data_IF_804061348012
#
_entry.id   IF_804061348012
#
_cell.length_a   1.000
_cell.length_b   1.000
_cell.length_c   1.000
_cell.angle_alpha   90.00
_cell.angle_beta   90.00
_cell.angle_gamma   90.00
#
_symmetry.space_group_name_H-M   'P 1'
#
loop_
_entity.id
_entity.type
_entity.pdbx_description
1 polymer ?
#
# COMPACT_ATOMS: atom_id res chain seq x y z
N UNK A 1 1.85 16.66 1.04
CA UNK A 1 2.20 16.73 2.14
C UNK A 1 2.63 14.72 2.52
N UNK A 2 2.47 14.91 4.27
CA UNK A 2 2.96 14.13 5.04
C UNK A 2 1.50 13.47 5.85
N UNK A 3 0.25 14.16 5.47
CA UNK A 3 -0.77 14.35 6.72
C UNK A 3 -1.96 12.96 6.30
N UNK A 4 -2.09 12.85 4.47
CA UNK A 4 -2.96 11.73 4.57
C UNK A 4 -2.73 11.22 3.00
N UNK A 5 -2.94 10.41 2.89
CA UNK A 5 -3.32 9.69 1.24
C UNK A 5 -3.82 11.00 0.06
N UNK A 6 -5.08 11.09 0.80
CA UNK A 6 -6.14 11.97 -0.18
C UNK A 6 -5.08 13.61 0.22
N UNK A 7 -5.53 14.09 -1.52
CA UNK A 7 -4.53 15.39 -1.63
C UNK A 7 -5.99 16.47 -0.81
N UNK A 8 -6.96 16.33 -0.97
CA UNK A 8 -7.77 16.90 -0.20
C UNK A 8 -7.84 17.00 1.52
N UNK A 9 -7.28 15.86 2.12
CA UNK A 9 -7.16 16.01 3.60
C UNK A 9 -5.48 16.22 4.08
N UNK A 10 -4.89 17.02 3.00
CA UNK A 10 -3.36 17.50 3.58
C UNK A 10 -3.20 18.91 3.91
N UNK A 11 -4.26 19.06 5.27
CA UNK A 11 -4.84 20.44 5.95
C UNK A 11 -3.94 20.17 7.88
N UNK A 12 -3.23 20.58 7.48
CA UNK A 12 -2.63 20.82 9.09
C UNK A 12 -3.89 21.34 10.03
N UNK A 13 -4.49 22.21 9.95
CA UNK A 13 -5.72 22.81 10.75
C UNK A 13 -6.76 21.71 11.13
N UNK A 14 -6.42 20.29 10.67
CA UNK A 14 -7.58 19.54 11.31
C UNK A 14 -6.80 18.92 12.59
N UNK A 15 -5.47 19.35 12.61
CA UNK A 15 -4.73 18.59 14.29
C UNK A 15 -5.16 19.85 14.98
N UNK A 16 -5.00 19.37 16.07
CA UNK A 16 -5.14 20.61 17.70
C UNK A 16 -3.37 20.15 18.39
N UNK A 17 -3.24 20.75 18.57
CA UNK A 17 -2.03 20.65 20.14
C UNK A 17 -2.68 20.04 21.31
N UNK A 18 -1.76 18.81 21.38
CA UNK A 18 -2.15 17.90 22.00
C UNK A 18 -2.94 16.65 21.27
N UNK A 19 -3.34 16.44 20.03
CA UNK A 19 -3.74 15.32 19.44
C UNK A 19 -2.78 14.20 19.85
N UNK A 20 -3.37 13.22 19.56
CA UNK A 20 -2.30 11.82 19.35
C UNK A 20 -2.92 11.57 18.54
N UNK A 21 -1.90 10.77 17.55
CA UNK A 21 -2.13 10.52 15.94
C UNK A 21 -0.77 9.11 15.73
N UNK A 22 -1.20 8.64 15.15
CA UNK A 22 -0.07 7.41 14.87
C UNK A 22 0.66 7.64 13.54
N UNK A 23 1.82 7.89 13.48
CA UNK A 23 2.53 8.49 12.04
C UNK A 23 3.70 6.94 12.58
N UNK A 24 4.62 6.74 11.16
CA UNK A 24 5.47 6.03 10.98
C UNK A 24 6.81 7.27 10.65
N UNK A 25 7.72 6.55 11.18
CA UNK A 25 8.98 7.42 11.24
C UNK A 25 9.73 7.11 9.94
N UNK A 26 10.22 8.52 9.12
CA UNK A 26 10.64 8.57 7.57
C UNK A 26 11.97 8.77 7.55
N UNK A 27 12.04 9.31 8.98
CA UNK A 27 13.66 9.75 8.72
C UNK A 27 14.55 10.19 10.12
N UNK A 28 15.20 9.63 10.88
CA UNK A 28 16.15 10.46 11.92
C UNK A 28 17.10 10.64 11.59
N UNK A 29 17.29 12.42 11.52
CA UNK A 29 18.61 13.39 11.29
C UNK A 29 18.87 12.82 12.95
N UNK A 30 20.48 12.21 13.02
CA UNK A 30 21.00 12.20 14.22
C UNK A 30 22.08 13.47 14.79
N UNK A 31 22.32 14.33 13.80
CA UNK A 31 23.08 15.73 13.90
C UNK A 31 22.32 16.57 14.91
N UNK A 32 21.25 17.08 14.33
CA UNK A 32 20.29 17.75 14.41
C UNK A 32 19.19 17.12 15.66
N UNK A 33 19.00 16.14 15.97
CA UNK A 33 18.43 15.23 16.60
C UNK A 33 17.24 15.38 16.53
N UNK A 34 16.39 15.24 15.41
CA UNK A 34 15.21 15.58 14.51
C UNK A 34 14.89 14.29 14.06
N UNK A 35 13.51 14.15 14.58
CA UNK A 35 12.79 12.81 13.97
C UNK A 35 11.80 13.35 13.00
N UNK A 36 11.43 12.89 11.73
CA UNK A 36 10.65 12.88 10.40
C UNK A 36 9.48 12.12 10.62
N UNK A 37 7.99 12.77 10.52
CA UNK A 37 7.11 11.51 10.68
C UNK A 37 6.00 12.00 9.77
N UNK A 38 5.32 10.25 9.28
CA UNK A 38 4.21 10.53 8.19
C UNK A 38 2.89 9.81 8.73
N UNK A 39 2.02 10.42 8.33
CA UNK A 39 0.12 9.54 8.23
C UNK A 39 0.34 8.76 7.80
N UNK A 40 0.63 9.33 6.09
CA UNK A 40 0.33 8.73 5.15
C UNK A 40 1.55 7.51 4.78
N UNK A 41 2.47 7.68 4.92
CA UNK A 41 3.32 6.57 5.36
C UNK A 41 2.76 5.04 5.72
N UNK A 42 2.51 5.75 7.05
CA UNK A 42 1.61 4.81 8.00
C UNK A 42 0.20 4.20 7.01
N UNK A 43 -0.65 4.90 6.86
CA UNK A 43 -1.75 4.26 5.74
C UNK A 43 -1.72 3.72 4.64
N UNK A 44 -0.45 3.75 4.02
CA UNK A 44 -0.23 3.11 2.72
C UNK A 44 0.60 1.59 3.14
N UNK A 45 1.25 1.96 4.03
CA UNK A 45 1.69 1.02 4.33
C UNK A 45 0.86 -0.79 5.07
N UNK A 46 -0.14 -0.08 5.85
CA UNK A 46 -0.46 -0.85 6.75
C UNK A 46 -2.34 -1.54 5.52
N UNK A 47 -2.62 -0.33 4.32
CA UNK A 47 -2.88 -1.05 3.23
C UNK A 47 -2.02 -2.08 2.64
N UNK A 48 -1.24 -2.11 2.50
CA UNK A 48 -0.12 -2.97 1.71
C UNK A 48 0.06 -4.26 2.40
N UNK A 49 0.33 -4.24 3.93
CA UNK A 49 -0.40 -5.31 4.54
C UNK A 49 -1.38 -6.23 4.52
N UNK A 50 -2.42 -5.25 5.10
CA UNK A 50 -3.88 -5.98 4.49
C UNK A 50 -4.11 -6.42 3.06
N UNK A 51 -3.98 -5.87 2.39
CA UNK A 51 -3.65 -6.31 0.89
C UNK A 51 -3.06 -7.86 0.94
N UNK A 52 -1.77 -7.98 0.98
CA UNK A 52 -1.19 -9.09 0.86
C UNK A 52 -1.79 -10.09 2.30
N UNK A 53 -2.15 -10.13 3.08
CA UNK A 53 -2.73 -10.89 4.08
C UNK A 53 -4.38 -11.13 3.64
N UNK A 54 -4.94 -10.46 3.32
CA UNK A 54 -6.41 -10.66 2.58
C UNK A 54 -6.24 -10.84 0.97
N UNK A 55 -5.52 -10.26 0.11
CA UNK A 55 -5.60 -10.03 -1.15
C UNK A 55 -5.27 -11.76 -1.80
N UNK A 56 -5.03 -12.59 -0.78
CA UNK A 56 -4.85 -14.30 -1.52
C UNK A 56 -5.36 -15.31 -0.78
N UNK A 57 -6.38 -15.00 0.37
CA UNK A 57 -6.33 -16.30 1.37
C UNK A 57 -7.31 -16.68 0.73
N UNK A 58 -8.23 -16.44 -0.49
CA UNK A 58 -9.95 -17.09 0.10
C UNK A 58 -9.86 -17.39 -1.60
N UNK A 59 -9.50 -17.26 -2.81
CA UNK A 59 -9.85 -18.15 -4.30
C UNK A 59 -8.68 -18.80 -4.60
N UNK A 60 -8.66 -19.85 -4.65
CA UNK A 60 -7.47 -21.38 -4.96
C UNK A 60 -6.98 -20.82 -6.07
N UNK A 61 -6.64 -19.85 -7.23
CA UNK A 61 -6.15 -19.45 -8.05
C UNK A 61 -5.99 -17.91 -8.18
N UNK A 62 -4.83 -17.82 -7.56
CA UNK A 62 -4.18 -16.62 -7.90
C UNK A 62 -4.41 -15.46 -9.02
N UNK A 63 -4.26 -14.48 -9.22
CA UNK A 63 -4.69 -13.62 -10.23
C UNK A 63 -3.87 -13.64 -11.63
N UNK A 64 -2.38 -13.64 -10.91
CA UNK A 64 -1.49 -14.80 -12.04
C UNK A 64 -1.49 -15.90 -12.47
N UNK A 65 -2.36 -16.92 -11.69
CA UNK A 65 -2.72 -18.11 -12.50
C UNK A 65 -3.70 -18.91 -12.86
N UNK A 66 -4.76 -18.01 -12.88
CA UNK A 66 -6.19 -17.43 -14.15
C UNK A 66 -5.22 -16.79 -15.05
N UNK A 67 -4.42 -15.63 -14.90
CA UNK A 67 -4.00 -14.36 -16.16
C UNK A 67 -3.15 -15.43 -16.73
N UNK A 68 -2.21 -16.20 -16.43
CA UNK A 68 -1.06 -17.09 -16.87
C UNK A 68 -1.73 -18.76 -17.24
N UNK A 69 -2.83 -19.19 -17.14
CA UNK A 69 -3.39 -20.05 -17.54
C UNK A 69 -4.53 -18.87 -19.07
N UNK A 70 -4.70 -18.40 -19.20
CA UNK A 70 -5.50 -17.37 -20.14
C UNK A 70 -4.42 -17.14 -21.23
N UNK A 71 -3.36 -16.55 -20.61
CA UNK A 71 -2.28 -16.38 -22.19
C UNK A 71 -1.63 -17.62 -22.75
N UNK A 72 -1.12 -18.83 -21.80
CA UNK A 72 -0.63 -20.21 -22.23
C UNK A 72 -1.84 -20.92 -22.96
N UNK A 73 -3.29 -20.42 -22.82
CA UNK A 73 -4.26 -21.24 -23.55
C UNK A 73 -4.75 -20.21 -24.91
N UNK A 74 -3.97 -18.95 -25.13
CA UNK A 74 -3.87 -17.93 -26.10
C UNK A 74 -2.77 -18.16 -27.19
N UNK A 75 -1.41 -18.90 -26.23
CA UNK A 75 -0.07 -19.49 -27.04
C UNK A 75 -0.15 -20.82 -27.49
N UNK A 76 -0.93 -21.60 -27.13
CA UNK A 76 -1.28 -22.94 -27.67
C UNK A 76 -2.75 -23.09 -28.95
N UNK A 77 -2.40 -22.24 -29.84
CA UNK A 77 -3.59 -23.03 -30.51
C UNK A 77 -3.36 -24.17 -31.40
N UNK A 78 -3.28 -25.54 -30.45
CA UNK A 78 -3.78 -26.58 -31.47
C UNK A 78 -4.11 -26.91 -32.06
N UNK A 79 -3.38 -27.54 -33.34
CA UNK A 79 -3.67 -27.86 -34.73
C UNK A 79 -4.89 -28.72 -34.95
N UNK A 80 -5.80 -28.42 -35.40
CA UNK A 80 -6.58 -29.09 -35.97
C UNK A 80 -6.48 -29.27 -37.37
N UNK A 81 -6.49 -30.37 -37.77
CA UNK A 81 -6.39 -31.03 -39.07
C UNK A 81 -5.97 -32.51 -38.73
#
# INVERSE_FOLDING_TARGET
GDLSRDRSEQRPERFSVGDKVDAKVTNIDRNTRKVSLSIKAKEVDEEKEAVAQYGSSDSGASLGDILGAALRAKEDPEDEN
#
